data_IF_924424078595
#
_entry.id   IF_924424078595
#
_cell.length_a   1.000
_cell.length_b   1.000
_cell.length_c   1.000
_cell.angle_alpha   90.00
_cell.angle_beta   90.00
_cell.angle_gamma   90.00
#
_symmetry.space_group_name_H-M   'P 1'
#
loop_
_entity.id
_entity.type
_entity.pdbx_description
1 polymer ?
#
# COMPACT_ATOMS: atom_id res chain seq x y z
N UNK A 1 -6.99 18.18 20.03
CA UNK A 1 -7.78 19.74 19.51
C UNK A 1 -8.66 19.23 18.10
N UNK A 2 -9.71 20.05 17.92
CA UNK A 2 -10.89 19.73 16.87
C UNK A 2 -10.30 20.76 15.84
N UNK A 3 -10.17 20.38 14.76
CA UNK A 3 -9.82 21.16 13.25
C UNK A 3 -10.99 21.88 13.29
N UNK A 4 -11.81 23.08 13.44
CA UNK A 4 -12.94 23.64 12.57
C UNK A 4 -12.57 23.86 11.01
N UNK A 5 -11.99 24.61 10.47
CA UNK A 5 -11.66 24.53 9.30
C UNK A 5 -10.48 23.42 8.37
N UNK A 6 -10.71 23.13 6.74
CA UNK A 6 -9.94 22.52 6.77
C UNK A 6 -8.73 22.88 6.13
N UNK A 7 -7.75 23.01 6.72
CA UNK A 7 -6.62 23.28 6.18
C UNK A 7 -5.92 22.69 5.18
N UNK A 8 -6.04 21.74 5.00
CA UNK A 8 -5.28 20.52 3.71
C UNK A 8 -6.15 20.69 3.03
N UNK A 9 -6.01 20.43 1.81
CA UNK A 9 -6.27 19.92 0.76
C UNK A 9 -6.64 18.32 0.62
N UNK A 10 -7.85 18.26 0.02
CA UNK A 10 -7.80 16.23 -0.29
C UNK A 10 -6.69 15.50 -1.01
N UNK A 11 -5.89 16.98 -2.11
CA UNK A 11 -4.62 15.89 -2.28
C UNK A 11 -3.61 15.61 -1.91
N UNK A 12 -3.24 17.14 -0.75
CA UNK A 12 -2.57 16.89 0.53
C UNK A 12 -2.83 15.70 0.85
N UNK A 13 -4.01 15.52 1.72
CA UNK A 13 -4.30 14.27 2.35
C UNK A 13 -4.22 13.56 2.49
N UNK A 14 -3.82 13.12 0.70
CA UNK A 14 -4.01 11.87 -0.30
C UNK A 14 -2.37 11.31 -0.19
N UNK A 15 -1.60 12.30 -0.75
CA UNK A 15 -0.47 11.80 -0.87
C UNK A 15 0.01 11.64 0.54
N UNK A 16 0.04 12.18 1.74
CA UNK A 16 0.13 11.95 2.99
C UNK A 16 -0.04 10.50 3.68
N UNK A 17 -0.88 10.31 3.02
CA UNK A 17 -1.44 8.99 3.65
C UNK A 17 -1.10 7.96 2.94
N UNK A 18 -0.62 7.91 1.38
CA UNK A 18 0.02 7.05 0.52
C UNK A 18 1.35 7.03 1.15
N UNK A 19 2.04 8.40 1.35
CA UNK A 19 3.09 8.40 1.30
C UNK A 19 3.81 7.92 3.14
N UNK A 20 2.67 7.82 4.13
CA UNK A 20 2.53 7.23 5.33
C UNK A 20 2.89 5.69 5.05
N UNK A 21 1.75 4.94 4.06
CA UNK A 21 1.73 3.83 3.75
C UNK A 21 3.11 3.18 3.44
N UNK A 22 3.75 3.84 2.79
CA UNK A 22 4.84 3.69 1.33
C UNK A 22 6.09 3.52 2.82
N UNK A 23 5.64 4.20 3.73
CA UNK A 23 7.07 4.42 4.83
C UNK A 23 8.05 3.49 5.60
N UNK A 24 8.15 2.55 5.21
CA UNK A 24 8.87 1.78 5.53
C UNK A 24 9.20 0.45 4.23
N UNK A 25 10.65 0.11 4.83
CA UNK A 25 11.31 -0.32 3.60
C UNK A 25 10.26 -2.07 3.79
N UNK A 26 9.78 -2.78 4.32
CA UNK A 26 9.11 -3.83 4.00
C UNK A 26 7.90 -3.57 3.51
N UNK A 27 7.27 -2.29 3.29
CA UNK A 27 5.58 -2.26 2.49
C UNK A 27 6.41 -1.41 1.14
N UNK A 28 7.40 -1.28 0.96
CA UNK A 28 8.38 -0.70 -0.04
C UNK A 28 8.25 -2.29 -1.47
N UNK A 29 8.71 -3.06 -0.48
CA UNK A 29 9.33 -4.52 -0.65
C UNK A 29 8.06 -5.30 -1.51
N UNK A 30 6.71 -5.35 -0.72
CA UNK A 30 5.39 -5.55 -0.62
C UNK A 30 5.15 -4.97 -2.03
N UNK A 31 5.36 -4.16 -2.20
CA UNK A 31 4.82 -3.37 -3.40
C UNK A 31 5.36 -4.03 -4.64
N UNK A 32 7.02 -3.85 -4.37
CA UNK A 32 7.72 -4.07 -5.57
C UNK A 32 7.08 -5.46 -5.97
N UNK A 33 7.16 -6.45 -5.19
CA UNK A 33 7.16 -8.07 -4.95
C UNK A 33 5.46 -8.47 -5.83
N UNK A 34 4.75 -7.11 -5.51
CA UNK A 34 3.49 -7.17 -6.05
C UNK A 34 3.33 -6.64 -7.79
N UNK A 35 3.84 -5.87 -7.73
CA UNK A 35 4.44 -5.28 -8.78
C UNK A 35 4.63 -5.95 -9.90
N UNK A 36 5.83 -6.73 -9.51
CA UNK A 36 6.10 -7.97 -10.22
C UNK A 36 5.24 -8.86 -10.80
N UNK A 37 4.47 -9.28 -10.08
CA UNK A 37 3.18 -10.24 -10.22
C UNK A 37 1.95 -9.57 -10.31
N UNK A 38 1.82 -8.56 -11.08
CA UNK A 38 0.59 -7.84 -11.41
C UNK A 38 -0.49 -8.38 -11.80
N UNK A 39 -0.17 -9.45 -12.57
CA UNK A 39 -1.24 -9.98 -12.88
C UNK A 39 -1.90 -11.37 -12.51
N UNK A 40 -1.23 -11.15 -11.29
CA UNK A 40 -1.25 -12.59 -10.06
C UNK A 40 -1.46 -11.86 -8.79
N UNK A 41 -2.44 -12.36 -7.58
CA UNK A 41 -2.47 -12.42 -6.37
C UNK A 41 -1.37 -12.69 -5.95
N UNK A 42 -0.89 -12.94 -4.89
CA UNK A 42 0.29 -13.52 -4.09
C UNK A 42 -0.39 -13.67 -2.74
N UNK A 43 0.32 -15.17 -2.12
CA UNK A 43 -0.32 -15.32 -0.88
C UNK A 43 0.96 -14.66 0.38
N UNK A 44 0.78 -14.83 1.20
CA UNK A 44 1.54 -13.34 2.54
C UNK A 44 2.44 -14.43 2.28
N UNK A 45 2.69 -15.68 2.30
CA UNK A 45 3.56 -17.19 2.69
C UNK A 45 4.98 -17.24 1.86
N UNK A 46 4.12 -16.34 0.69
CA UNK A 46 5.36 -16.07 -0.94
C UNK A 46 6.12 -14.91 -0.51
N UNK A 47 5.62 -13.93 0.31
CA UNK A 47 6.26 -12.44 0.71
C UNK A 47 7.08 -13.02 2.07
N UNK A 48 6.39 -14.24 2.76
CA UNK A 48 7.54 -14.17 3.90
C UNK A 48 8.87 -14.85 3.63
N UNK A 49 8.78 -15.75 2.98
CA UNK A 49 9.80 -16.45 2.60
C UNK A 49 10.82 -15.69 2.08
N UNK A 50 10.72 -14.53 1.52
CA UNK A 50 11.99 -13.77 0.91
C UNK A 50 11.95 -12.49 2.52
N UNK A 51 11.30 -12.48 3.57
CA UNK A 51 11.72 -11.15 4.57
C UNK A 51 11.74 -11.72 6.28
N UNK A 52 13.01 -11.42 6.50
CA UNK A 52 13.54 -11.72 7.61
C UNK A 52 12.49 -11.15 9.25
N UNK A 53 10.98 -11.50 8.86
CA UNK A 53 10.36 -10.96 9.43
C UNK A 53 9.19 -11.83 10.30
N UNK A 54 8.94 -12.00 11.54
CA UNK A 54 7.67 -12.67 11.43
C UNK A 54 6.52 -12.46 11.05
N UNK A 55 5.93 -13.32 10.76
CA UNK A 55 4.25 -13.46 9.56
C UNK A 55 3.50 -12.49 10.49
N UNK A 56 3.07 -12.30 11.92
CA UNK A 56 2.46 -11.02 12.35
C UNK A 56 2.83 -9.95 11.78
N UNK A 57 4.27 -9.23 12.10
CA UNK A 57 4.41 -8.47 11.49
C UNK A 57 4.46 -7.98 10.01
N UNK A 58 4.20 -8.72 8.99
CA UNK A 58 4.27 -9.16 7.94
C UNK A 58 2.68 -8.50 7.84
N UNK A 59 1.70 -9.42 8.51
CA UNK A 59 0.51 -9.05 8.10
C UNK A 59 0.05 -7.68 8.66
N UNK A 60 0.85 -7.22 9.65
CA UNK A 60 0.37 -5.71 10.10
C UNK A 60 0.73 -4.65 8.86
N UNK A 61 1.78 -4.86 8.09
CA UNK A 61 2.24 -3.90 7.07
C UNK A 61 1.13 -4.06 6.09
N UNK A 62 0.83 -5.53 5.80
CA UNK A 62 0.03 -5.51 4.66
C UNK A 62 -1.52 -4.71 5.22
N UNK A 63 -1.92 -4.77 6.35
CA UNK A 63 -3.05 -4.43 6.38
C UNK A 63 -3.04 -2.96 6.99
N UNK A 64 -2.01 -2.10 6.91
CA UNK A 64 -1.75 -0.95 6.32
C UNK A 64 -2.00 -0.29 5.30
N UNK A 65 -1.06 -1.57 4.37
CA UNK A 65 -1.59 -0.77 2.68
C UNK A 65 -2.39 -1.24 2.52
N UNK A 66 -3.48 -1.60 2.72
CA UNK A 66 -5.04 -2.25 2.31
C UNK A 66 -5.39 -1.07 2.90
N UNK A 67 -5.30 -0.49 4.12
CA UNK A 67 -6.50 0.18 4.95
C UNK A 67 -6.03 1.68 3.67
N UNK A 68 -4.70 2.25 3.40
CA UNK A 68 -4.43 2.98 2.34
C UNK A 68 -4.66 2.78 0.62
N UNK A 69 -5.78 1.80 0.54
CA UNK A 69 -5.88 1.14 -0.92
C UNK A 69 -4.96 1.11 -1.67
N UNK A 70 -4.00 0.52 -1.57
CA UNK A 70 -2.43 0.29 -2.52
C UNK A 70 -2.84 -1.31 -2.58
N UNK A 71 -3.46 -1.42 -1.89
CA UNK A 71 -3.63 -3.46 -1.82
C UNK A 71 -4.93 -3.87 -1.67
N UNK A 72 -5.35 -4.78 -2.49
CA UNK A 72 -6.69 -5.26 -2.11
C UNK A 72 -6.58 -6.93 -1.47
N UNK A 73 -7.20 -7.50 -0.04
CA UNK A 73 -6.97 -8.84 -0.28
C UNK A 73 -8.06 -9.93 -0.78
N UNK A 74 -7.83 -11.17 -1.42
CA UNK A 74 -9.07 -12.05 -1.70
C UNK A 74 -8.65 -12.72 -0.60
N UNK A 75 -10.08 -13.23 -0.33
CA UNK A 75 -10.04 -14.19 1.15
C UNK A 75 -10.09 -15.27 0.06
N UNK A 76 -9.34 -16.59 0.30
CA UNK A 76 -9.52 -17.82 -0.68
C UNK A 76 -8.87 -18.97 1.20
N UNK A 77 -10.28 -19.46 1.50
CA UNK A 77 -9.92 -20.14 3.08
C UNK A 77 -8.89 -21.09 2.47
N UNK A 78 -8.36 -21.79 3.61
CA UNK A 78 -7.77 -20.77 4.54
C UNK A 78 -6.33 -19.96 4.62
N UNK A 79 -6.33 -19.19 3.20
CA UNK A 79 -5.53 -18.47 3.18
C UNK A 79 -5.74 -17.07 2.47
N UNK A 80 -5.22 -16.01 2.48
CA UNK A 80 -5.43 -14.48 2.08
C UNK A 80 -4.58 -14.56 0.78
N UNK A 81 -4.87 -14.35 -0.53
CA UNK A 81 -3.74 -13.49 -1.33
C UNK A 81 -4.24 -11.95 -1.07
N UNK A 82 -3.39 -11.89 -1.88
CA UNK A 82 -3.05 -9.95 -2.03
C UNK A 82 -2.20 -9.41 -3.27
N UNK A 83 -3.42 -8.73 -3.81
CA UNK A 83 -3.23 -7.68 -5.29
C UNK A 83 -2.61 -6.35 -4.93
N UNK A 84 -2.25 -6.17 -6.04
CA UNK A 84 -2.48 -4.52 -6.34
C UNK A 84 -3.81 -4.26 -6.61
N UNK A 85 -4.11 -2.91 -5.22
CA UNK A 85 -5.45 -2.61 -6.01
C UNK A 85 -5.32 -1.05 -7.11
N UNK A 86 -5.52 -1.80 -8.31
CA UNK A 86 -5.11 -1.13 -9.27
C UNK A 86 -5.56 0.88 -9.40
N UNK A 87 -6.80 0.60 -8.82
CA UNK A 87 -7.00 2.05 -8.75
C UNK A 87 -6.53 3.03 -7.57
N UNK A 88 -6.59 2.45 -6.73
CA UNK A 88 -5.69 3.03 -5.52
C UNK A 88 -3.91 3.68 -5.95
N UNK A 89 -3.40 2.37 -6.81
CA UNK A 89 -2.17 2.73 -7.46
C UNK A 89 -1.97 3.52 -8.43
N UNK A 90 -3.01 3.50 -9.51
CA UNK A 90 -3.31 4.46 -10.46
C UNK A 90 -3.31 5.80 -9.67
N UNK A 91 -4.11 5.91 -8.98
CA UNK A 91 -3.90 7.17 -8.00
C UNK A 91 -3.03 8.00 -7.47
N UNK A 92 -2.01 6.68 -6.76
CA UNK A 92 -0.94 7.22 -6.09
C UNK A 92 0.21 7.24 -6.99
N UNK A 93 0.56 6.90 -8.28
CA UNK A 93 0.94 7.03 -9.04
C UNK A 93 0.69 8.86 -9.66
N UNK A 94 -0.37 8.81 -10.03
CA UNK A 94 -0.88 10.76 -10.56
C UNK A 94 -0.27 11.16 -9.85
N UNK A 95 -0.49 11.15 -8.66
CA UNK A 95 -1.05 11.99 -7.41
C UNK A 95 1.10 12.67 -7.10
N UNK A 96 1.66 11.47 -7.35
CA UNK A 96 3.36 11.57 -6.79
C UNK A 96 3.97 12.18 -7.74
N UNK A 97 3.62 11.62 -9.08
CA UNK A 97 3.96 12.43 -10.27
C UNK A 97 3.68 13.79 -10.53
N UNK A 98 2.70 13.95 -10.41
CA UNK A 98 2.23 15.50 -10.36
C UNK A 98 2.66 16.50 -9.44
N UNK A 99 2.67 15.82 -8.16
CA UNK A 99 3.42 16.41 -6.85
C UNK A 99 5.07 17.13 -6.92
N UNK A 100 5.80 15.71 -7.66
CA UNK A 100 7.28 15.65 -7.84
C UNK A 100 7.43 16.58 -9.15
N UNK A 101 6.66 16.59 -9.70
CA UNK A 101 7.49 17.79 -11.37
C UNK A 101 6.60 18.42 -11.51
N UNK A 102 5.86 19.34 -10.40
CA UNK A 102 5.34 20.18 -10.94
C UNK A 102 6.98 21.70 -10.40
N UNK A 103 6.59 22.75 -11.31
CA UNK A 103 7.48 23.61 -11.19
C UNK A 103 7.06 24.69 -9.68
#
# INVERSE_FOLDING_TARGET
MEIKEKVFTDKQEKIARYSKALGHPVRVFIMDFLVKNANKCCYSGDMAEELPIARSTLSQHLSELKAAGLIQGEINPPFIKYCINKAGWEEAKGMFNGFFNRK
#
